data_IF_984187648419
#
_entry.id   IF_984187648419
#
_cell.length_a   1.000
_cell.length_b   1.000
_cell.length_c   1.000
_cell.angle_alpha   90.00
_cell.angle_beta   90.00
_cell.angle_gamma   90.00
#
_symmetry.space_group_name_H-M   'P 1'
#
loop_
_entity.id
_entity.type
_entity.pdbx_description
1 polymer ?
#
# COMPACT_ATOMS: atom_id res chain seq x y z
N UNK A 1 28.37 11.80 -24.24
CA UNK A 1 27.24 10.90 -23.36
C UNK A 1 26.70 10.80 -22.28
N UNK A 2 27.15 11.48 -21.15
CA UNK A 2 26.30 11.65 -20.26
C UNK A 2 24.95 12.49 -19.93
N UNK A 3 24.88 13.37 -21.04
CA UNK A 3 23.52 14.15 -21.29
C UNK A 3 22.38 13.66 -21.99
N UNK A 4 22.40 12.66 -22.66
CA UNK A 4 21.54 11.81 -23.47
C UNK A 4 20.66 10.71 -22.28
N UNK A 5 22.08 9.98 -21.51
CA UNK A 5 21.87 8.86 -20.22
C UNK A 5 20.80 9.56 -19.06
N UNK A 6 21.10 11.04 -18.75
CA UNK A 6 20.07 11.72 -17.76
C UNK A 6 19.13 12.02 -18.15
N UNK A 7 18.94 12.05 -19.40
CA UNK A 7 17.42 13.45 -19.89
C UNK A 7 16.90 11.64 -20.51
N UNK A 8 17.11 10.38 -20.19
CA UNK A 8 16.23 9.22 -20.44
C UNK A 8 15.88 8.83 -19.11
N UNK A 9 16.90 8.86 -17.94
CA UNK A 9 16.44 8.87 -16.63
C UNK A 9 15.70 9.53 -16.15
N UNK A 10 15.69 11.11 -16.26
CA UNK A 10 14.44 11.92 -16.26
C UNK A 10 13.19 11.38 -16.76
N UNK A 11 13.21 11.48 -18.09
CA UNK A 11 11.66 10.76 -18.51
C UNK A 11 11.28 9.72 -18.29
N UNK A 12 12.11 8.73 -17.97
CA UNK A 12 11.32 6.67 -17.15
C UNK A 12 10.78 7.04 -15.62
N UNK A 13 12.02 8.04 -14.78
CA UNK A 13 11.12 8.61 -13.48
C UNK A 13 9.66 9.42 -13.44
N UNK A 14 9.85 10.58 -14.57
CA UNK A 14 8.72 10.85 -14.90
C UNK A 14 7.15 10.06 -15.19
N UNK A 15 7.75 9.01 -16.00
CA UNK A 15 6.19 8.63 -16.65
C UNK A 15 6.06 7.93 -15.27
N UNK A 16 6.99 7.12 -14.31
CA UNK A 16 6.37 5.98 -13.52
C UNK A 16 5.81 6.59 -12.17
N UNK A 17 6.08 7.98 -12.05
CA UNK A 17 5.20 9.16 -11.38
C UNK A 17 3.75 8.90 -11.95
N UNK A 18 3.76 9.49 -13.30
CA UNK A 18 2.10 9.27 -13.71
C UNK A 18 1.61 8.52 -13.32
N UNK A 19 2.10 7.00 -13.36
CA UNK A 19 1.70 5.68 -13.35
C UNK A 19 1.11 5.21 -11.87
N UNK A 20 2.12 5.74 -11.19
CA UNK A 20 1.95 6.22 -9.43
C UNK A 20 0.68 6.28 -9.33
N UNK A 21 0.48 7.89 -9.79
CA UNK A 21 -0.39 8.73 -9.51
C UNK A 21 -1.99 8.22 -10.40
N UNK A 22 -1.85 7.73 -11.03
CA UNK A 22 -3.06 6.54 -11.40
C UNK A 22 -3.46 5.65 -10.92
N UNK A 23 -2.93 4.71 -10.08
CA UNK A 23 -2.72 3.89 -9.35
C UNK A 23 -3.50 3.98 -7.89
N UNK A 24 -2.81 5.18 -7.42
CA UNK A 24 -3.28 5.57 -6.45
C UNK A 24 -5.11 6.01 -6.13
N UNK A 25 -5.33 6.39 -7.36
CA UNK A 25 -6.70 6.87 -8.01
C UNK A 25 -7.84 5.65 -8.73
N UNK A 26 -6.75 4.77 -8.81
CA UNK A 26 -7.67 3.20 -9.00
C UNK A 26 -8.37 2.76 -7.67
N UNK A 27 -6.87 2.93 -6.87
CA UNK A 27 -7.19 2.23 -5.25
C UNK A 27 -8.43 3.20 -4.80
N UNK A 28 -8.09 4.23 -4.75
CA UNK A 28 -9.26 4.96 -3.78
C UNK A 28 -10.51 4.78 -4.62
N UNK A 29 -10.67 4.68 -5.46
CA UNK A 29 -11.92 4.19 -6.44
C UNK A 29 -12.78 3.08 -6.48
N UNK A 30 -11.81 2.05 -6.26
CA UNK A 30 -12.15 0.66 -5.76
C UNK A 30 -12.34 0.54 -4.41
N UNK A 31 -11.80 1.01 -3.37
CA UNK A 31 -12.06 1.35 -1.67
C UNK A 31 -13.88 1.75 -2.15
N UNK A 32 -14.52 2.59 -2.88
CA UNK A 32 -15.28 3.37 -2.60
C UNK A 32 -15.30 4.79 -2.48
N UNK A 33 -14.47 5.14 -2.55
CA UNK A 33 -14.14 6.94 -2.30
C UNK A 33 -14.59 7.60 -3.40
N UNK A 34 -15.32 8.64 -3.09
CA UNK A 34 -15.67 9.69 -3.99
C UNK A 34 -14.11 10.48 -4.79
N UNK A 35 -14.36 11.19 -5.78
CA UNK A 35 -13.00 12.05 -5.80
C UNK A 35 -12.51 13.45 -5.31
N UNK A 36 -13.84 13.64 -4.49
CA UNK A 36 -13.01 15.07 -3.40
C UNK A 36 -12.67 14.17 -2.28
N UNK A 37 -12.99 12.81 -1.77
CA UNK A 37 -12.68 12.30 -0.66
C UNK A 37 -10.95 11.91 -1.07
N UNK A 38 -10.63 11.65 -1.80
CA UNK A 38 -9.41 10.96 -2.75
C UNK A 38 -8.46 12.12 -2.58
N UNK A 39 -8.75 13.41 -3.10
CA UNK A 39 -8.52 14.34 -2.90
C UNK A 39 -7.86 15.20 -1.87
N UNK A 40 -8.82 15.34 -0.86
CA UNK A 40 -8.44 15.54 0.72
C UNK A 40 -7.52 14.79 1.29
N UNK A 41 -6.55 13.28 1.01
CA UNK A 41 -6.15 12.62 1.39
C UNK A 41 -4.74 12.71 0.92
N UNK A 42 -3.58 12.59 1.36
CA UNK A 42 -2.65 12.45 0.95
C UNK A 42 -2.10 11.06 0.18
N UNK A 43 -1.33 11.02 -0.57
CA UNK A 43 -0.96 9.80 -0.82
C UNK A 43 -0.78 8.64 0.21
N UNK A 44 -0.31 9.15 1.23
CA UNK A 44 0.10 8.03 2.41
C UNK A 44 -0.61 7.88 3.22
N UNK A 45 -1.93 8.52 3.44
CA UNK A 45 -3.15 8.51 3.93
C UNK A 45 -3.90 7.52 3.52
N UNK A 46 -3.84 7.83 1.85
CA UNK A 46 -4.70 6.76 1.67
C UNK A 46 -3.81 5.36 1.53
N UNK A 47 -3.06 5.30 1.64
CA UNK A 47 -2.13 3.77 1.64
C UNK A 47 -2.16 3.32 2.81
N UNK A 48 -2.36 4.27 4.05
CA UNK A 48 -2.49 3.40 5.32
C UNK A 48 -3.89 3.32 5.52
N UNK A 49 -4.73 3.76 4.95
CA UNK A 49 -6.37 3.60 4.57
C UNK A 49 -6.51 2.65 4.17
N UNK A 50 -5.90 1.76 2.91
CA UNK A 50 -6.09 0.58 2.40
C UNK A 50 -5.40 -0.24 2.86
N UNK A 51 -4.29 -0.17 4.14
CA UNK A 51 -3.53 -1.09 4.75
C UNK A 51 -4.38 -1.24 5.84
N UNK A 52 -4.91 -0.30 6.34
CA UNK A 52 -5.75 -0.88 7.65
C UNK A 52 -7.34 -1.49 7.05
N UNK A 53 -7.61 -0.99 6.06
CA UNK A 53 -9.29 -1.22 5.23
C UNK A 53 -8.92 -2.91 4.68
N UNK A 54 -7.93 -3.52 4.53
CA UNK A 54 -7.24 -4.75 4.04
C UNK A 54 -6.69 -5.78 5.02
N UNK A 55 -6.15 -4.80 6.13
CA UNK A 55 -6.09 -5.71 7.17
C UNK A 55 -6.69 -6.96 7.64
N UNK A 56 -6.54 -7.98 7.89
CA UNK A 56 -7.63 -8.87 7.68
C UNK A 56 -7.30 -9.08 9.76
N UNK A 57 -8.30 -9.23 9.96
CA UNK A 57 -8.59 -9.43 11.64
C UNK A 57 -7.96 -10.78 11.74
N UNK A 58 -7.55 -11.70 11.50
CA UNK A 58 -6.45 -12.69 11.80
C UNK A 58 -5.21 -12.47 12.48
N UNK A 59 -4.62 -11.46 12.39
CA UNK A 59 -3.73 -10.46 13.37
C UNK A 59 -3.81 -10.51 14.67
N UNK A 60 -4.90 -11.26 15.14
CA UNK A 60 -5.84 -11.36 17.01
C UNK A 60 -4.58 -12.73 16.93
N UNK A 61 -3.74 -12.40 18.06
CA UNK A 61 -2.80 -13.76 18.58
C UNK A 61 -3.42 -15.05 18.76
N UNK A 62 -3.11 -15.68 17.75
CA UNK A 62 -3.78 -16.92 17.94
C UNK A 62 -3.33 -17.48 19.79
N UNK A 63 -4.85 -17.41 20.57
CA UNK A 63 -5.07 -18.58 22.28
C UNK A 63 -4.10 -19.66 21.76
N UNK A 64 -3.14 -20.12 22.84
CA UNK A 64 -1.88 -21.25 22.97
C UNK A 64 -2.80 -22.31 22.77
N UNK A 65 -3.17 -23.27 21.73
CA UNK A 65 -3.71 -24.45 22.15
C UNK A 65 -2.74 -25.37 23.87
N UNK A 66 -3.63 -26.00 23.66
CA UNK A 66 -2.96 -27.28 24.68
C UNK A 66 -1.76 -27.69 23.99
N UNK A 67 -2.13 -28.08 22.76
CA UNK A 67 -0.57 -28.84 22.01
C UNK A 67 0.36 -28.11 22.20
N UNK A 68 0.49 -26.72 22.06
CA UNK A 68 1.19 -25.48 22.37
C UNK A 68 2.24 -25.17 23.62
N UNK A 69 0.93 -26.01 24.50
CA UNK A 69 1.32 -25.79 26.24
C UNK A 69 1.97 -27.04 26.39
N UNK A 70 1.66 -28.14 25.73
CA UNK A 70 2.38 -29.69 26.09
C UNK A 70 3.88 -29.76 25.29
N UNK A 71 4.04 -28.73 23.99
CA UNK A 71 5.51 -28.54 23.19
C UNK A 71 6.32 -28.22 24.16
N UNK A 72 5.86 -27.03 25.22
CA UNK A 72 6.34 -25.94 26.09
C UNK A 72 7.06 -26.82 27.04
N UNK A 73 6.31 -27.47 27.55
CA UNK A 73 6.97 -27.99 28.97
C UNK A 73 7.41 -29.55 28.86
N UNK A 74 7.91 -29.77 27.33
CA UNK A 74 8.52 -30.77 27.17
C UNK A 74 9.96 -30.89 26.75
#
# INVERSE_FOLDING_TARGET
MGFLVQNLRKSNEQQKIKWLDIELLVIGKRLGLTFTEINELRCQDLLDFVDAYTRKKDDEPRMATQEDIDKFFA
#
